data_IF_497028437649
#
_entry.id   IF_497028437649
#
_cell.length_a   1.000
_cell.length_b   1.000
_cell.length_c   1.000
_cell.angle_alpha   90.00
_cell.angle_beta   90.00
_cell.angle_gamma   90.00
#
_symmetry.space_group_name_H-M   'P 1'
#
loop_
_entity.id
_entity.type
_entity.pdbx_description
1 polymer ?
#
# COMPACT_ATOMS: atom_id res chain seq x y z
N UNK A 1 9.73 -14.11 -0.56
CA UNK A 1 11.16 -13.89 -0.75
C UNK A 1 11.36 -15.62 -0.93
N UNK A 2 10.74 -16.94 -0.51
CA UNK A 2 11.14 -18.15 -0.19
C UNK A 2 11.12 -18.56 -1.62
N UNK A 3 9.55 -18.26 -2.45
CA UNK A 3 9.48 -18.70 -4.01
C UNK A 3 10.82 -17.76 -4.43
N UNK A 4 11.29 -16.70 -4.50
CA UNK A 4 12.11 -15.79 -5.36
C UNK A 4 13.57 -16.96 -5.05
N UNK A 5 13.70 -16.80 -4.18
CA UNK A 5 14.80 -17.96 -3.51
C UNK A 5 14.83 -19.48 -4.63
N UNK A 6 13.77 -19.95 -4.17
CA UNK A 6 13.81 -21.00 -5.45
C UNK A 6 13.60 -21.34 -6.68
N UNK A 7 13.91 -19.52 -7.09
CA UNK A 7 13.75 -19.51 -8.65
C UNK A 7 12.54 -19.43 -9.40
N UNK A 8 11.36 -19.14 -8.84
CA UNK A 8 9.73 -18.99 -8.98
C UNK A 8 9.47 -17.99 -9.66
N UNK A 9 8.85 -17.70 -10.60
CA UNK A 9 8.04 -16.39 -11.03
C UNK A 9 7.12 -16.06 -9.73
N UNK A 10 7.08 -14.68 -9.38
CA UNK A 10 5.69 -14.66 -8.42
C UNK A 10 4.67 -13.24 -8.57
N UNK A 11 3.37 -14.02 -8.40
CA UNK A 11 2.37 -13.15 -8.50
C UNK A 11 1.91 -12.81 -7.06
N UNK A 12 1.78 -11.39 -6.46
CA UNK A 12 1.65 -10.89 -5.23
C UNK A 12 0.45 -9.83 -5.52
N UNK A 13 -0.27 -10.36 -4.06
CA UNK A 13 -1.62 -9.59 -4.14
C UNK A 13 -0.94 -8.12 -3.59
N UNK A 14 -1.67 -6.95 -3.52
CA UNK A 14 -1.59 -5.82 -3.13
C UNK A 14 -1.94 -5.83 -1.43
N UNK A 15 -1.28 -5.04 -0.41
CA UNK A 15 -0.22 -4.29 -0.97
C UNK A 15 1.62 -5.29 -0.91
N UNK A 16 2.02 -5.47 -1.86
CA UNK A 16 3.45 -5.76 -1.88
C UNK A 16 4.20 -6.72 -0.96
N UNK A 17 4.09 -5.24 0.17
CA UNK A 17 5.04 -5.94 1.10
C UNK A 17 4.87 -4.73 2.54
N UNK A 18 5.56 -4.77 3.62
CA UNK A 18 5.02 -4.34 4.96
C UNK A 18 5.55 -2.90 5.56
N UNK A 19 7.18 -2.99 4.42
CA UNK A 19 7.85 -2.23 4.45
C UNK A 19 8.69 -2.02 2.91
N UNK A 20 9.40 -0.60 3.27
CA UNK A 20 10.64 -0.33 1.82
C UNK A 20 11.50 -1.35 1.84
N UNK A 21 12.33 -1.64 3.33
CA UNK A 21 13.25 -3.16 3.16
C UNK A 21 12.91 -4.24 2.18
N UNK A 22 11.89 -4.41 2.77
CA UNK A 22 10.81 -5.58 1.80
C UNK A 22 11.03 -5.27 0.61
N UNK A 23 10.36 -4.34 -0.06
CA UNK A 23 10.37 -3.67 -1.50
C UNK A 23 11.52 -3.69 -1.96
N UNK A 24 12.18 -3.19 -1.49
CA UNK A 24 13.87 -3.05 -1.96
C UNK A 24 14.60 -4.80 -2.00
N UNK A 25 13.98 -5.69 -1.28
CA UNK A 25 14.51 -6.72 -1.19
C UNK A 25 14.10 -7.83 -2.68
N UNK A 26 12.61 -7.42 -2.40
CA UNK A 26 12.03 -8.29 -3.59
C UNK A 26 12.48 -7.00 -4.86
N UNK A 27 12.73 -6.32 -4.91
CA UNK A 27 13.19 -5.67 -6.27
C UNK A 27 14.64 -5.86 -6.66
N UNK A 28 15.14 -6.21 -5.71
CA UNK A 28 16.60 -6.75 -5.83
C UNK A 28 16.90 -8.09 -6.35
N UNK A 29 16.12 -9.01 -5.98
CA UNK A 29 15.90 -10.30 -6.01
C UNK A 29 15.37 -10.54 -7.71
N UNK A 30 14.55 -10.00 -7.82
CA UNK A 30 13.46 -10.09 -9.70
C UNK A 30 14.81 -9.71 -10.62
N UNK A 31 15.73 -8.74 -10.08
CA UNK A 31 16.94 -8.61 -11.14
C UNK A 31 17.96 -8.70 -11.07
N UNK A 32 18.52 -9.71 -9.86
CA UNK A 32 19.71 -10.83 -10.18
C UNK A 32 19.17 -11.68 -10.75
N UNK A 33 17.97 -12.44 -10.12
CA UNK A 33 17.54 -13.66 -11.02
C UNK A 33 16.86 -14.00 -11.70
N UNK A 34 16.50 -12.69 -12.71
CA UNK A 34 15.71 -12.36 -14.03
C UNK A 34 14.34 -13.21 -14.03
N UNK A 35 13.73 -12.55 -12.46
CA UNK A 35 12.19 -13.90 -12.36
C UNK A 35 10.64 -13.12 -13.02
N UNK A 36 10.45 -12.96 -13.17
CA UNK A 36 8.64 -12.49 -13.73
C UNK A 36 8.49 -11.91 -12.65
N UNK A 37 7.75 -10.80 -12.07
CA UNK A 37 7.45 -10.52 -10.90
C UNK A 37 6.35 -9.56 -11.41
N UNK A 38 4.79 -9.95 -10.94
CA UNK A 38 3.41 -9.22 -10.82
C UNK A 38 3.20 -9.20 -9.69
N UNK A 39 2.53 -7.55 -8.85
CA UNK A 39 1.44 -7.13 -8.26
C UNK A 39 0.21 -7.13 -8.51
N UNK A 40 -0.80 -7.47 -8.17
CA UNK A 40 -2.00 -7.48 -8.33
C UNK A 40 -2.69 -5.96 -7.81
N UNK A 41 -3.08 -5.08 -8.94
CA UNK A 41 -3.43 -3.74 -8.95
C UNK A 41 -4.50 -4.22 -10.11
N UNK A 42 -5.68 -4.20 -9.57
CA UNK A 42 -6.68 -4.47 -10.82
C UNK A 42 -6.69 -3.37 -11.46
N UNK A 43 -7.05 -2.34 -11.41
CA UNK A 43 -7.54 -1.10 -12.25
C UNK A 43 -6.56 -0.83 -12.86
N UNK A 44 -4.79 -1.31 -13.04
CA UNK A 44 -4.25 -1.35 -14.00
C UNK A 44 -4.21 -1.99 -15.36
N UNK A 45 -5.58 -3.41 -15.16
CA UNK A 45 -5.91 -3.64 -16.32
C UNK A 45 -6.88 -3.36 -17.18
N UNK A 46 -7.78 -1.87 -17.00
CA UNK A 46 -9.02 -1.84 -16.81
C UNK A 46 -8.79 -0.63 -18.47
N UNK A 47 -9.83 -0.79 -19.65
CA UNK A 47 -9.42 -0.54 -20.61
C UNK A 47 -9.52 1.19 -20.62
N UNK A 48 -10.33 1.80 -19.59
CA UNK A 48 -10.69 3.42 -19.25
C UNK A 48 -8.81 3.93 -18.92
N UNK A 49 -8.61 2.59 -17.74
CA UNK A 49 -6.88 3.54 -17.34
C UNK A 49 -6.19 3.47 -18.14
N UNK A 50 -6.28 2.32 -19.30
CA UNK A 50 -5.17 2.29 -20.32
C UNK A 50 -5.42 3.66 -21.46
N UNK A 51 -6.50 3.57 -21.55
CA UNK A 51 -6.87 5.06 -22.39
C UNK A 51 -6.65 6.65 -21.85
N UNK A 52 -6.89 6.62 -20.85
CA UNK A 52 -6.41 7.71 -19.87
C UNK A 52 -5.12 8.30 -19.95
N UNK A 53 -4.23 6.62 -19.58
CA UNK A 53 -2.59 7.15 -19.80
C UNK A 53 -2.34 6.97 -20.90
N UNK A 54 -2.81 6.83 -22.17
CA UNK A 54 -2.22 6.93 -23.65
C UNK A 54 -2.76 8.69 -24.08
N UNK A 55 -3.81 8.98 -23.79
CA UNK A 55 -4.38 10.18 -23.58
C UNK A 55 -3.52 11.25 -23.16
N UNK A 56 -2.87 11.33 -21.65
CA UNK A 56 -2.00 12.22 -21.34
C UNK A 56 -1.10 12.23 -21.87
N UNK A 57 0.01 10.47 -22.46
CA UNK A 57 0.93 10.77 -23.17
C UNK A 57 0.83 11.30 -24.38
N UNK A 58 -0.28 11.34 -25.05
CA UNK A 58 -0.40 12.18 -26.72
C UNK A 58 -0.76 13.94 -26.20
N UNK A 59 -0.34 14.06 -25.22
CA UNK A 59 -0.30 15.70 -24.64
C UNK A 59 -1.52 16.42 -24.54
N UNK A 60 -3.31 15.17 -24.99
CA UNK A 60 -4.14 15.94 -24.37
C UNK A 60 -4.63 16.95 -23.22
N UNK A 61 -4.04 16.78 -22.13
CA UNK A 61 -4.02 17.54 -21.01
C UNK A 61 -2.40 19.53 -21.15
N UNK A 62 -1.71 18.86 -22.37
CA UNK A 62 -0.52 19.53 -22.14
C UNK A 62 0.57 18.86 -20.99
N UNK A 63 1.61 19.63 -20.49
CA UNK A 63 2.55 19.71 -19.12
C UNK A 63 1.49 19.32 -17.82
N UNK A 64 2.27 18.28 -16.89
CA UNK A 64 1.61 18.38 -15.93
C UNK A 64 2.60 18.81 -14.67
N UNK A 65 2.69 19.99 -14.03
CA UNK A 65 2.81 20.72 -12.96
C UNK A 65 2.58 19.99 -11.83
N UNK A 66 0.79 19.38 -11.34
CA UNK A 66 0.69 19.40 -10.00
C UNK A 66 -0.54 18.24 -10.36
N UNK A 67 -0.40 17.10 -9.33
CA UNK A 67 -1.27 16.24 -8.89
C UNK A 67 -1.84 16.15 -7.83
N UNK A 68 -3.29 16.02 -7.61
CA UNK A 68 -3.97 15.79 -6.61
C UNK A 68 -4.44 14.42 -6.14
N UNK A 69 -4.33 13.52 -5.57
CA UNK A 69 -5.04 12.55 -5.07
C UNK A 69 -5.66 12.32 -3.71
N UNK A 70 -6.85 11.27 -3.78
CA UNK A 70 -6.88 11.51 -2.59
C UNK A 70 -7.83 9.85 -2.18
N UNK A 71 -8.64 9.49 -1.00
CA UNK A 71 -9.04 8.69 -0.92
C UNK A 71 -10.07 8.53 0.19
N UNK A 72 -11.26 8.58 0.27
CA UNK A 72 -12.03 8.85 2.01
C UNK A 72 -12.30 7.20 2.69
N UNK A 73 -11.25 6.26 2.07
CA UNK A 73 -10.98 5.38 3.51
C UNK A 73 -10.26 5.74 4.67
N UNK A 74 -10.83 5.34 5.95
CA UNK A 74 -10.19 5.46 7.26
C UNK A 74 -9.89 4.27 7.98
N UNK A 75 -8.85 4.38 7.11
CA UNK A 75 -8.15 3.02 8.21
C UNK A 75 -6.89 3.37 8.74
N UNK A 76 -7.05 4.01 9.83
CA UNK A 76 -6.27 4.60 11.00
C UNK A 76 -7.19 4.84 11.95
N UNK A 77 -6.72 5.27 13.16
CA UNK A 77 -7.45 5.54 14.19
C UNK A 77 -6.78 6.76 15.31
N UNK A 78 -7.20 7.14 16.28
CA UNK A 78 -6.69 8.16 17.00
C UNK A 78 -6.88 7.44 18.44
N UNK A 79 -7.54 6.51 18.48
CA UNK A 79 -7.76 6.35 19.81
C UNK A 79 -6.55 4.73 19.61
N UNK A 80 -6.49 4.31 20.73
CA UNK A 80 -5.82 3.07 21.29
C UNK A 80 -6.83 2.00 21.74
N UNK A 81 -6.32 0.77 21.35
CA UNK A 81 -7.42 -0.19 21.43
C UNK A 81 -7.94 -0.19 23.26
N UNK A 82 -8.90 -0.65 23.12
CA UNK A 82 -9.82 -1.02 24.52
C UNK A 82 -8.54 -2.01 25.26
N UNK A 83 -8.59 -2.02 26.78
CA UNK A 83 -7.75 -3.18 27.34
C UNK A 83 -9.08 -3.65 27.88
N UNK A 84 -9.70 -5.09 26.37
CA UNK A 84 -10.67 -5.56 26.96
C UNK A 84 -9.85 -6.94 26.16
N UNK A 85 -11.05 -8.09 26.60
CA UNK A 85 -10.82 -9.44 25.91
C UNK A 85 -12.10 -9.88 26.04
N UNK A 86 -12.43 -10.23 24.35
CA UNK A 86 -13.78 -10.76 23.90
C UNK A 86 -13.73 -12.14 23.97
N UNK A 87 -14.92 -13.30 23.69
CA UNK A 87 -14.88 -14.22 23.25
C UNK A 87 -14.47 -14.67 21.59
N UNK A 88 -13.30 -15.61 21.67
CA UNK A 88 -13.02 -15.97 20.45
C UNK A 88 -14.20 -16.09 19.80
N UNK A 89 -14.76 -16.27 18.54
CA UNK A 89 -16.00 -16.67 17.98
C UNK A 89 -16.20 -18.54 17.64
N UNK A 90 -17.03 -19.11 17.78
CA UNK A 90 -17.12 -20.34 17.39
C UNK A 90 -16.59 -20.67 16.02
N UNK A 91 -15.28 -21.27 15.68
CA UNK A 91 -14.79 -21.90 14.70
C UNK A 91 -13.73 -21.14 13.92
N UNK A 92 -13.02 -19.93 15.03
CA UNK A 92 -12.44 -19.07 14.66
C UNK A 92 -11.00 -19.11 15.35
N UNK A 93 -9.85 -19.41 14.69
CA UNK A 93 -8.80 -20.09 15.01
C UNK A 93 -7.88 -18.10 15.53
N UNK A 94 -8.16 -17.39 16.40
CA UNK A 94 -7.61 -16.40 16.94
C UNK A 94 -5.79 -16.72 16.77
N UNK A 95 -5.20 -17.48 17.01
CA UNK A 95 -4.18 -18.15 16.96
C UNK A 95 -3.18 -17.80 15.51
N UNK A 96 -4.27 -18.50 14.78
CA UNK A 96 -3.75 -18.71 13.47
C UNK A 96 -3.78 -17.22 12.35
N UNK A 97 -4.86 -16.57 12.67
CA UNK A 97 -5.48 -15.17 12.76
C UNK A 97 -3.98 -14.46 13.05
N UNK A 98 -3.59 -14.29 13.94
CA UNK A 98 -1.96 -13.39 14.23
C UNK A 98 -1.33 -13.89 13.27
N UNK A 99 -1.36 -15.06 13.21
CA UNK A 99 0.10 -15.26 12.12
C UNK A 99 1.89 -15.00 13.23
N UNK A 100 2.39 -14.25 12.77
CA UNK A 100 4.09 -13.69 12.76
C UNK A 100 3.60 -12.88 14.07
N UNK A 101 1.93 -12.10 14.14
CA UNK A 101 2.06 -11.13 15.16
C UNK A 101 2.23 -11.45 16.33
N UNK A 102 2.84 -10.35 17.69
CA UNK A 102 2.98 -10.93 19.07
C UNK A 102 1.13 -11.55 19.66
N UNK A 103 1.62 -12.36 20.60
CA UNK A 103 0.00 -12.98 21.22
C UNK A 103 -0.53 -12.06 21.73
N UNK A 104 -1.99 -11.66 21.33
CA UNK A 104 -2.55 -10.72 22.31
C UNK A 104 -4.27 -11.12 22.63
N UNK A 105 -5.10 -10.80 23.36
CA UNK A 105 -6.49 -11.42 23.61
C UNK A 105 -7.16 -10.72 22.55
N UNK A 106 -8.11 -11.58 22.05
CA UNK A 106 -8.76 -11.00 21.00
C UNK A 106 -9.99 -10.00 21.41
N UNK A 107 -10.06 -8.79 20.52
CA UNK A 107 -10.85 -7.85 20.82
C UNK A 107 -11.75 -7.71 19.65
N UNK A 108 -13.32 -7.92 19.71
CA UNK A 108 -14.40 -7.72 18.88
C UNK A 108 -14.25 -6.21 18.03
N UNK A 109 -14.67 -6.45 16.74
CA UNK A 109 -14.50 -5.09 15.85
C UNK A 109 -13.00 -4.59 15.65
N UNK A 110 -12.16 -5.14 16.55
CA UNK A 110 -10.48 -4.37 16.81
C UNK A 110 -10.04 -5.16 15.56
N UNK A 111 -9.69 -6.15 14.97
CA UNK A 111 -9.05 -6.35 13.47
C UNK A 111 -10.54 -6.85 12.42
N UNK A 112 -10.65 -7.92 12.75
CA UNK A 112 -11.57 -8.57 11.70
C UNK A 112 -13.05 -8.14 11.22
N UNK A 113 -13.51 -8.12 10.48
CA UNK A 113 -13.17 -8.30 9.38
C UNK A 113 -12.10 -6.89 8.51
N UNK A 114 -12.05 -6.29 8.50
CA UNK A 114 -11.45 -5.16 7.73
C UNK A 114 -10.41 -4.18 9.05
N UNK A 115 -11.19 -4.27 9.92
CA UNK A 115 -9.86 -3.30 10.90
C UNK A 115 -8.69 -2.86 10.88
N UNK A 116 -8.23 -4.71 10.82
CA UNK A 116 -6.45 -4.98 10.70
C UNK A 116 -5.98 -3.77 9.86
N UNK A 117 -6.74 -3.18 8.72
CA UNK A 117 -5.33 -2.38 7.89
C UNK A 117 -4.94 -0.99 8.93
N UNK A 118 -5.66 -0.92 10.18
CA UNK A 118 -5.29 0.44 10.73
C UNK A 118 -3.89 0.28 11.64
N UNK A 119 -3.56 -1.61 11.64
CA UNK A 119 -3.01 -1.73 12.90
C UNK A 119 -1.61 -1.48 12.42
N UNK A 120 -0.70 -1.58 13.40
CA UNK A 120 0.75 -0.99 12.98
C UNK A 120 1.70 -2.37 12.53
N UNK A 121 0.84 -3.97 13.07
CA UNK A 121 1.25 -5.20 12.85
C UNK A 121 0.60 -5.78 12.25
N UNK A 122 -0.23 -5.60 11.09
CA UNK A 122 -1.13 -6.44 10.08
C UNK A 122 -1.19 -5.50 9.16
N UNK A 123 -1.65 -4.03 9.14
CA UNK A 123 -1.90 -3.00 7.82
C UNK A 123 -0.97 -1.79 7.68
N UNK A 124 -1.50 -1.43 6.63
CA UNK A 124 -0.33 -0.16 5.98
C UNK A 124 -1.15 1.13 6.16
N UNK A 125 -1.98 1.50 6.35
CA UNK A 125 -3.67 2.57 6.48
C UNK A 125 -3.82 2.72 5.24
N UNK A 126 -4.70 3.61 5.46
CA UNK A 126 -5.46 4.29 4.22
C UNK A 126 -4.30 4.17 3.04
N UNK A 127 -3.17 4.89 3.17
CA UNK A 127 -1.94 4.91 2.24
C UNK A 127 -1.84 3.64 1.78
N UNK A 128 -1.30 2.72 2.30
CA UNK A 128 -0.88 1.62 2.02
C UNK A 128 -1.94 0.74 1.30
N UNK A 129 -3.11 0.91 1.68
CA UNK A 129 -4.11 0.41 1.47
C UNK A 129 -4.89 0.97 -0.08
N UNK A 130 -5.00 2.01 -0.25
CA UNK A 130 -5.22 2.83 -1.53
C UNK A 130 -4.34 3.48 -1.96
N UNK A 131 -2.77 3.75 -1.80
CA UNK A 131 -1.77 4.28 -2.72
C UNK A 131 -1.60 3.70 -3.48
N UNK A 132 -1.17 2.17 -3.85
CA UNK A 132 -1.33 2.04 -4.92
C UNK A 132 -2.32 1.76 -6.13
N UNK A 133 -3.51 2.17 -5.81
CA UNK A 133 -4.62 2.06 -6.71
C UNK A 133 -4.53 4.08 -7.27
N UNK A 134 -4.60 4.62 -6.19
CA UNK A 134 -4.44 6.34 -6.90
C UNK A 134 -3.09 6.38 -7.20
N UNK A 135 -2.28 6.18 -6.97
CA UNK A 135 -1.12 6.57 -7.34
C UNK A 135 -0.27 5.93 -8.64
N UNK A 136 -0.85 4.86 -9.06
CA UNK A 136 -0.92 4.09 -10.04
C UNK A 136 -1.06 4.52 -11.84
N UNK A 137 -1.97 5.26 -11.30
CA UNK A 137 -2.82 6.13 -12.62
C UNK A 137 -1.45 7.27 -12.56
N UNK A 138 -0.83 7.56 -11.36
CA UNK A 138 -0.16 8.66 -11.81
C UNK A 138 1.35 8.36 -12.11
N UNK A 139 1.70 7.65 -11.68
CA UNK A 139 3.17 7.22 -12.14
C UNK A 139 3.47 6.48 -13.51
N UNK A 140 1.35 6.17 -14.00
CA UNK A 140 1.88 5.70 -15.24
C UNK A 140 2.01 6.54 -16.08
N UNK A 141 0.82 7.32 -15.86
CA UNK A 141 0.21 8.78 -17.25
C UNK A 141 1.43 9.56 -17.00
N UNK A 142 2.77 9.85 -16.12
CA UNK A 142 3.42 10.61 -16.09
C UNK A 142 5.05 10.43 -16.31
N UNK A 143 5.10 8.90 -16.33
CA UNK A 143 6.12 7.78 -16.37
C UNK A 143 6.92 8.78 -15.48
N UNK A 144 6.88 8.48 -14.01
CA UNK A 144 7.36 8.93 -12.94
C UNK A 144 8.24 8.14 -12.53
N UNK A 145 9.38 8.50 -12.25
CA UNK A 145 10.84 7.41 -10.97
C UNK A 145 9.97 7.53 -9.92
N UNK A 146 11.91 7.94 -9.54
CA UNK A 146 11.90 7.99 -7.59
C UNK A 146 11.99 9.08 -7.74
N UNK A 147 11.25 9.95 -6.24
CA UNK A 147 10.83 10.91 -5.82
C UNK A 147 12.17 11.99 -5.32
N UNK A 148 12.40 13.30 -5.11
CA UNK A 148 13.46 13.61 -5.24
C UNK A 148 13.48 13.85 -3.75
N UNK A 149 12.18 14.10 -3.26
CA UNK A 149 11.36 14.32 -1.97
C UNK A 149 10.32 13.65 -1.23
N UNK A 150 10.16 12.98 -0.31
CA UNK A 150 8.84 12.79 0.29
C UNK A 150 8.96 13.39 1.65
N UNK A 151 7.45 13.76 2.04
CA UNK A 151 7.44 14.60 2.85
C UNK A 151 6.34 14.21 3.95
N UNK A 152 5.54 13.53 4.95
CA UNK A 152 4.90 13.45 5.46
C UNK A 152 4.27 14.84 6.51
N UNK A 153 3.48 15.75 6.39
CA UNK A 153 2.41 16.26 7.50
C UNK A 153 1.46 15.82 8.04
N UNK A 154 1.47 13.83 8.06
CA UNK A 154 0.34 13.55 8.90
C UNK A 154 1.07 13.15 10.84
N UNK A 155 -0.06 13.39 11.94
CA UNK A 155 0.25 12.94 13.00
C UNK A 155 0.81 11.57 12.92
N UNK A 156 1.95 11.29 13.69
CA UNK A 156 2.85 10.06 13.50
C UNK A 156 1.43 8.99 14.31
N UNK A 157 1.56 7.91 14.05
CA UNK A 157 1.17 6.71 14.72
C UNK A 157 1.03 6.79 16.38
N UNK A 158 -0.26 6.17 17.23
CA UNK A 158 -0.32 5.77 18.50
C UNK A 158 0.92 5.12 19.36
N UNK A 159 1.01 3.96 18.61
CA UNK A 159 1.91 3.18 18.92
C UNK A 159 1.33 2.03 18.46
N UNK A 160 -0.13 1.41 18.19
CA UNK A 160 -0.72 0.17 17.62
C UNK A 160 -1.37 0.50 16.86
N UNK A 161 -2.04 1.80 16.13
CA UNK A 161 -2.61 2.14 14.80
C UNK A 161 -1.72 3.03 13.87
N UNK A 162 -1.92 3.23 12.89
CA UNK A 162 -1.89 4.59 11.89
C UNK A 162 -2.75 5.69 12.08
N UNK A 163 -1.94 6.34 11.60
CA UNK A 163 -2.88 7.89 11.55
C UNK A 163 -4.26 7.90 11.10
N UNK A 164 -5.21 8.67 11.58
CA UNK A 164 -6.48 8.41 10.71
C UNK A 164 -6.48 9.20 9.23
N UNK A 165 -5.94 10.37 9.26
CA UNK A 165 -5.65 11.17 8.32
C UNK A 165 -4.10 11.13 7.60
N UNK A 166 -3.92 11.11 6.42
CA UNK A 166 -2.85 11.15 5.89
C UNK A 166 -2.35 12.30 4.54
N UNK A 167 -1.02 12.93 5.27
CA UNK A 167 -1.16 13.77 4.01
C UNK A 167 0.29 13.49 3.27
N UNK A 168 0.37 13.13 2.41
CA UNK A 168 2.12 13.02 1.90
C UNK A 168 2.19 13.89 0.43
N UNK A 169 3.13 14.25 0.39
CA UNK A 169 3.72 15.40 -0.84
C UNK A 169 4.79 14.87 -1.08
N UNK A 170 4.79 14.59 -2.63
CA UNK A 170 5.94 13.95 -3.39
C UNK A 170 6.28 15.32 -4.25
N UNK A 171 7.83 15.60 -4.75
CA UNK A 171 8.44 15.85 -5.93
C UNK A 171 8.90 14.88 -6.48
N UNK A 172 8.92 15.25 -7.65
CA UNK A 172 9.58 15.01 -8.73
C UNK A 172 10.93 15.05 -9.83
N UNK A 173 11.45 14.58 -10.39
CA UNK A 173 12.79 15.45 -11.18
C UNK A 173 11.18 16.04 -12.66
N UNK A 174 11.57 16.76 -13.15
CA UNK A 174 10.66 17.10 -14.57
C UNK A 174 11.04 16.02 -15.37
N UNK A 175 10.30 15.85 -16.23
CA UNK A 175 10.34 14.90 -17.59
C UNK A 175 9.62 15.64 -18.70
N UNK A 176 9.80 14.90 -20.00
CA UNK A 176 8.88 15.96 -20.99
C UNK A 176 6.94 15.40 -20.87
N UNK A 177 6.61 14.91 -19.89
CA UNK A 177 5.04 15.27 -19.91
C UNK A 177 5.00 16.32 -18.20
N UNK A 178 6.30 16.97 -17.80
CA UNK A 178 5.92 17.59 -16.67
C UNK A 178 6.78 19.10 -16.57
#
# INVERSE_FOLDING_TARGET
VTSMHAGLPVYVQKPLAHDVHEVRTLMKMAREKKLPTQMGIQIHSWSEYKTAVQLIHDGAIGKVKEVHTWSEKKWGDTEKLPLLQDPIPEGFDWNEWLGVAAVRPFVKDAYHPGNWRKRLDFGTATFGDMGCHILDPVFSSLQLGSPLTVRSESAPPNGESWALNTLIRYVFPGNPLT
#
